data_IF_653473300408
#
_entry.id   IF_653473300408
#
_cell.length_a   1.000
_cell.length_b   1.000
_cell.length_c   1.000
_cell.angle_alpha   90.00
_cell.angle_beta   90.00
_cell.angle_gamma   90.00
#
_symmetry.space_group_name_H-M   'P 1'
#
loop_
_entity.id
_entity.type
_entity.pdbx_description
1 polymer ?
#
# COMPACT_ATOMS: atom_id res chain seq x y z
N UNK A 1 4.68 29.46 23.46
CA UNK A 1 5.18 28.55 22.98
C UNK A 1 4.48 27.49 22.83
N UNK A 2 3.29 27.74 22.55
CA UNK A 2 2.12 27.29 21.83
C UNK A 2 1.92 26.83 19.94
N UNK A 3 2.61 27.31 19.43
CA UNK A 3 2.81 27.25 18.12
C UNK A 3 3.85 25.99 17.88
N UNK A 4 4.55 25.64 18.53
CA UNK A 4 5.10 24.39 18.20
C UNK A 4 4.70 23.06 18.59
N UNK A 5 4.10 23.19 19.54
CA UNK A 5 3.12 21.90 19.99
C UNK A 5 2.08 21.47 19.02
N UNK A 6 1.04 22.72 18.40
CA UNK A 6 0.61 22.49 17.28
C UNK A 6 1.08 21.78 15.99
N UNK A 7 2.23 22.27 16.07
CA UNK A 7 3.06 22.08 14.22
C UNK A 7 3.64 20.54 14.94
N UNK A 8 3.97 20.31 15.68
CA UNK A 8 4.32 19.05 16.06
C UNK A 8 3.40 17.93 16.32
N UNK A 9 2.29 17.95 16.85
CA UNK A 9 0.91 17.14 16.74
C UNK A 9 0.63 16.87 15.30
N UNK A 10 0.63 18.04 14.79
CA UNK A 10 0.29 18.27 13.33
C UNK A 10 0.86 16.99 12.38
N UNK A 11 2.62 17.07 12.54
CA UNK A 11 3.51 16.49 11.61
C UNK A 11 3.52 14.95 12.35
N UNK A 12 3.09 14.56 13.41
CA UNK A 12 2.70 13.25 14.33
C UNK A 12 1.54 13.03 13.30
N UNK A 13 0.47 13.64 13.48
CA UNK A 13 -0.64 13.09 12.77
C UNK A 13 -0.49 12.99 11.41
N UNK A 14 0.19 13.82 10.81
CA UNK A 14 0.60 13.63 9.19
C UNK A 14 1.59 12.16 8.84
N UNK A 15 2.47 11.75 9.76
CA UNK A 15 3.13 10.86 10.07
C UNK A 15 2.55 9.78 9.96
N UNK A 16 2.09 9.56 11.02
CA UNK A 16 0.99 8.80 11.10
C UNK A 16 0.33 7.92 10.13
N UNK A 17 -0.41 9.10 9.14
CA UNK A 17 -1.60 9.03 8.54
C UNK A 17 -0.61 8.26 7.37
N UNK A 18 0.40 8.58 7.08
CA UNK A 18 1.34 7.89 6.47
C UNK A 18 2.15 6.47 6.42
N UNK A 19 2.45 6.07 7.75
CA UNK A 19 2.44 5.25 8.34
C UNK A 19 1.62 4.04 8.27
N UNK A 20 0.24 4.16 7.92
CA UNK A 20 -0.97 3.34 8.34
C UNK A 20 -1.05 3.03 6.33
N UNK A 21 -0.22 3.11 5.71
CA UNK A 21 -0.42 2.21 4.15
C UNK A 21 0.47 0.88 4.15
N UNK A 22 1.42 0.99 5.03
CA UNK A 22 2.35 -0.15 5.04
C UNK A 22 1.24 -1.37 5.17
N UNK A 23 0.40 -1.44 6.41
CA UNK A 23 0.00 -2.77 6.67
C UNK A 23 -0.86 -3.18 5.44
N UNK A 24 -1.66 -2.31 4.94
CA UNK A 24 -2.60 -2.79 3.70
C UNK A 24 -1.81 -3.53 2.19
N UNK A 25 -0.66 -3.25 2.35
CA UNK A 25 0.40 -3.94 1.45
C UNK A 25 0.72 -5.29 2.06
N UNK A 26 0.63 -5.64 3.23
CA UNK A 26 0.84 -7.24 3.17
C UNK A 26 -0.53 -7.80 4.00
N UNK A 27 -1.60 -6.57 3.85
CA UNK A 27 -2.83 -7.51 4.25
C UNK A 27 -3.68 -8.20 3.21
N UNK A 28 -3.39 -7.31 1.72
CA UNK A 28 -4.06 -7.79 0.79
C UNK A 28 -3.82 -9.05 0.40
N UNK A 29 -2.59 -9.55 0.19
CA UNK A 29 -2.00 -10.64 -0.31
C UNK A 29 -1.65 -11.68 0.22
N UNK A 30 -1.86 -11.13 1.81
CA UNK A 30 -2.47 -12.82 2.97
C UNK A 30 -3.43 -13.12 3.37
N UNK A 31 -4.55 -11.70 2.98
CA UNK A 31 -6.31 -12.42 2.84
C UNK A 31 -6.49 -13.07 1.60
N UNK A 32 -5.82 -12.75 0.21
CA UNK A 32 -6.12 -13.76 -0.98
C UNK A 32 -5.13 -15.14 -0.92
N UNK A 33 -3.80 -15.44 -0.42
CA UNK A 33 -3.16 -16.43 0.34
C UNK A 33 -4.19 -17.58 1.26
N UNK A 34 -4.72 -16.76 2.13
CA UNK A 34 -5.53 -17.47 3.32
C UNK A 34 -6.83 -17.99 2.38
N UNK A 35 -7.47 -17.29 1.77
CA UNK A 35 -8.83 -17.48 0.67
C UNK A 35 -8.26 -18.48 -0.06
N UNK A 36 -7.11 -18.75 -0.62
CA UNK A 36 -6.46 -19.67 -1.61
C UNK A 36 -6.50 -20.84 -0.89
N UNK A 37 -5.81 -20.60 0.41
CA UNK A 37 -5.69 -21.98 1.33
C UNK A 37 -7.27 -22.96 1.68
N UNK A 38 -8.14 -21.51 2.12
CA UNK A 38 -9.43 -22.31 2.42
C UNK A 38 -9.88 -22.97 1.22
N UNK A 39 -10.05 -22.59 -0.06
CA UNK A 39 -10.06 -23.45 -1.05
C UNK A 39 -9.25 -23.91 -1.40
N UNK A 40 -7.63 -24.64 -1.15
CA UNK A 40 -7.26 -25.72 -1.83
C UNK A 40 -7.52 -26.86 -0.63
N UNK A 41 -8.13 -26.29 0.49
CA UNK A 41 -8.54 -27.24 1.73
C UNK A 41 -10.07 -28.29 1.57
N UNK A 42 -10.80 -27.18 0.62
CA UNK A 42 -12.03 -27.91 0.34
C UNK A 42 -12.13 -28.19 -1.12
N UNK A 43 -11.27 -28.67 -2.17
CA UNK A 43 -11.25 -28.96 -3.07
C UNK A 43 -10.30 -29.83 -3.37
N UNK A 44 -9.27 -30.58 -2.50
CA UNK A 44 -8.50 -31.66 -2.24
C UNK A 44 -7.44 -31.09 -3.24
N UNK A 45 -7.21 -29.89 -3.36
CA UNK A 45 -6.33 -29.62 -4.43
C UNK A 45 -4.67 -29.66 -3.88
N UNK A 46 -3.79 -29.58 -4.25
CA UNK A 46 -2.27 -29.06 -3.57
C UNK A 46 -2.28 -27.91 -4.08
N UNK A 47 -1.34 -27.19 -3.24
CA UNK A 47 -1.35 -25.90 -2.82
C UNK A 47 -1.44 -24.71 -3.90
N UNK A 48 -1.84 -24.77 -4.74
CA UNK A 48 -2.15 -24.33 -6.29
C UNK A 48 -3.01 -22.66 -6.45
N UNK A 49 -3.75 -22.76 -5.89
CA UNK A 49 -4.67 -21.64 -5.48
C UNK A 49 -4.19 -20.74 -4.45
N UNK A 50 -3.39 -21.39 -3.87
CA UNK A 50 -3.33 -20.64 -2.19
C UNK A 50 -1.92 -19.85 -3.04
N UNK A 51 -0.73 -20.67 -3.61
CA UNK A 51 0.02 -19.57 -4.70
C UNK A 51 -0.48 -19.03 -5.66
N UNK A 52 -1.44 -19.32 -6.45
CA UNK A 52 -1.57 -18.63 -7.50
C UNK A 52 -2.41 -17.21 -7.15
N UNK A 53 -2.98 -16.80 -6.07
CA UNK A 53 -3.80 -15.90 -4.93
C UNK A 53 -2.62 -14.70 -4.68
N UNK A 54 -1.42 -15.95 -3.55
CA UNK A 54 -0.52 -15.18 -3.10
C UNK A 54 0.30 -14.19 -4.53
N UNK A 55 0.79 -15.09 -5.32
CA UNK A 55 1.01 -14.60 -6.48
C UNK A 55 0.33 -13.06 -7.15
N UNK A 56 -0.65 -13.24 -7.19
CA UNK A 56 -2.13 -12.46 -7.58
C UNK A 56 -2.08 -11.01 -7.12
N UNK A 57 -2.01 -11.80 -5.17
CA UNK A 57 -1.82 -10.59 -4.57
C UNK A 57 -0.75 -9.92 -4.26
N UNK A 58 0.74 -10.58 -4.75
CA UNK A 58 1.96 -9.79 -4.61
C UNK A 58 2.15 -8.92 -5.46
N UNK A 59 1.74 -9.37 -6.97
CA UNK A 59 1.58 -8.15 -8.40
C UNK A 59 0.57 -7.48 -8.23
N UNK A 60 -0.08 -7.10 -7.47
CA UNK A 60 -1.43 -6.39 -6.96
C UNK A 60 -0.71 -5.24 -6.60
N UNK A 61 0.47 -5.61 -5.30
CA UNK A 61 0.76 -4.58 -4.21
C UNK A 61 1.88 -3.70 -5.06
N UNK A 62 2.49 -4.84 -6.09
CA UNK A 62 3.49 -4.03 -6.51
C UNK A 62 3.17 -3.05 -7.68
N UNK A 63 1.92 -3.44 -8.03
CA UNK A 63 1.58 -2.31 -9.25
C UNK A 63 0.99 -1.35 -8.42
N UNK A 64 0.47 -1.24 -7.43
CA UNK A 64 -0.23 -0.20 -6.59
C UNK A 64 0.70 0.88 -5.98
N UNK A 65 2.32 0.30 -5.61
CA UNK A 65 3.00 1.38 -5.05
C UNK A 65 3.55 1.70 -6.68
N UNK A 66 3.54 1.01 -7.52
CA UNK A 66 3.91 1.55 -8.72
C UNK A 66 3.31 2.73 -9.30
N UNK A 67 2.07 2.52 -9.55
CA UNK A 67 1.10 3.78 -9.83
C UNK A 67 0.79 5.13 -8.75
N UNK A 68 1.21 4.70 -7.91
CA UNK A 68 1.23 5.76 -6.59
C UNK A 68 2.53 6.68 -6.86
N UNK A 69 3.59 5.90 -6.34
CA UNK A 69 5.12 6.54 -6.86
C UNK A 69 4.47 7.60 -8.42
N UNK A 70 4.52 7.01 -9.05
CA UNK A 70 4.22 7.61 -10.43
C UNK A 70 3.15 9.13 -10.42
N UNK A 71 2.03 8.40 -9.47
CA UNK A 71 0.91 10.18 -9.23
C UNK A 71 1.98 11.10 -8.44
N UNK A 72 2.62 10.66 -7.49
CA UNK A 72 3.57 11.89 -6.58
C UNK A 72 4.20 12.05 -7.08
N UNK A 73 5.05 11.47 -8.31
CA UNK A 73 6.36 12.28 -9.21
C UNK A 73 5.33 13.26 -9.97
N UNK A 74 4.21 12.88 -11.03
CA UNK A 74 3.68 13.75 -11.68
C UNK A 74 3.00 15.32 -10.73
N UNK A 75 2.33 14.69 -9.95
CA UNK A 75 1.90 16.28 -8.55
C UNK A 75 3.36 17.13 -8.35
N UNK A 76 4.42 16.09 -7.78
CA UNK A 76 5.70 16.97 -7.55
C UNK A 76 5.63 17.86 -8.74
N UNK A 77 6.49 17.33 -10.01
CA UNK A 77 6.61 18.01 -11.53
C UNK A 77 5.70 19.44 -11.86
N UNK A 78 4.60 19.31 -11.69
CA UNK A 78 3.38 20.12 -11.41
C UNK A 78 3.61 21.42 -10.61
N UNK A 79 3.83 20.78 -9.39
CA UNK A 79 3.84 21.45 -8.12
C UNK A 79 5.50 22.69 -7.91
N UNK A 80 6.04 21.94 -8.76
CA UNK A 80 7.79 22.44 -8.79
C UNK A 80 7.98 23.88 -8.90
N UNK A 81 9.01 24.29 -8.21
CA UNK A 81 9.16 25.77 -8.29
C UNK A 81 9.59 26.30 -9.64
N UNK A 82 9.92 25.19 -10.71
CA UNK A 82 10.61 25.70 -11.49
C UNK A 82 9.13 25.62 -13.09
N UNK A 83 8.39 24.87 -12.07
CA UNK A 83 6.94 25.13 -13.52
C UNK A 83 6.44 26.47 -13.48
N UNK A 84 6.41 27.35 -12.72
CA UNK A 84 5.88 28.59 -12.51
C UNK A 84 6.98 29.71 -13.83
N UNK A 85 6.42 29.55 -14.77
CA UNK A 85 7.13 30.28 -15.91
C UNK A 85 5.42 30.71 -16.70
#
# INVERSE_FOLDING_TARGET
MDVLAVSQKREISEQMGRATGGYELAVSPLLLGLIGFGLDHLFGTTPLLTVLFAVVGLAGVVTKIYFQYRAEMEAHAENGPWSRR
#
